data_IF_873771242837
#
_entry.id   IF_873771242837
#
_cell.length_a   1.000
_cell.length_b   1.000
_cell.length_c   1.000
_cell.angle_alpha   90.00
_cell.angle_beta   90.00
_cell.angle_gamma   90.00
#
_symmetry.space_group_name_H-M   'P 1'
#
loop_
_entity.id
_entity.type
_entity.pdbx_description
1 polymer ?
#
# COMPACT_ATOMS: atom_id res chain seq x y z
N UNK A 1 15.10 -3.05 -14.80
CA UNK A 1 14.67 -1.68 -14.23
C UNK A 1 15.92 -0.69 -14.12
N UNK A 2 15.55 0.36 -14.03
CA UNK A 2 16.79 1.55 -14.19
C UNK A 2 16.48 1.54 -12.47
N UNK A 3 17.89 1.77 -11.70
CA UNK A 3 17.65 2.26 -10.10
C UNK A 3 16.74 3.47 -9.53
N UNK A 4 16.41 4.19 -10.52
CA UNK A 4 15.45 5.16 -10.29
C UNK A 4 14.18 4.60 -10.04
N UNK A 5 13.91 4.13 -10.99
CA UNK A 5 12.44 3.26 -11.33
C UNK A 5 12.16 2.26 -10.64
N UNK A 6 13.33 1.55 -10.00
CA UNK A 6 13.29 0.42 -8.90
C UNK A 6 12.82 1.21 -7.87
N UNK A 7 13.65 2.60 -7.00
CA UNK A 7 13.49 3.27 -6.16
C UNK A 7 12.37 3.65 -6.00
N UNK A 8 11.59 4.64 -7.00
CA UNK A 8 10.65 5.25 -6.89
C UNK A 8 9.31 4.04 -6.82
N UNK A 9 9.61 2.69 -7.35
CA UNK A 9 8.21 1.37 -6.80
C UNK A 9 8.11 1.06 -5.53
N UNK A 10 9.42 1.35 -4.96
CA UNK A 10 9.63 0.71 -3.30
C UNK A 10 8.93 2.07 -2.69
N UNK A 11 9.54 3.06 -3.26
CA UNK A 11 9.04 4.40 -1.98
C UNK A 11 7.82 4.63 -2.37
N UNK A 12 7.09 4.34 -3.34
CA UNK A 12 5.37 4.99 -3.61
C UNK A 12 4.76 3.66 -3.16
N UNK A 13 5.02 2.47 -3.48
CA UNK A 13 4.34 1.83 -2.64
C UNK A 13 4.08 1.41 -1.03
N UNK A 14 5.56 1.59 -0.67
CA UNK A 14 5.65 1.85 0.81
C UNK A 14 4.60 2.63 1.27
N UNK A 15 4.58 3.82 0.18
CA UNK A 15 3.39 5.22 1.26
C UNK A 15 2.34 4.37 1.15
N UNK A 16 1.85 3.84 -0.38
CA UNK A 16 0.74 3.68 -0.10
C UNK A 16 0.29 2.27 0.26
N UNK A 17 1.16 1.55 1.03
CA UNK A 17 0.76 0.59 1.91
C UNK A 17 1.14 1.11 3.38
N UNK A 18 1.74 2.13 3.42
CA UNK A 18 1.57 2.66 4.73
C UNK A 18 0.15 3.31 5.39
N UNK A 19 0.04 4.49 4.11
CA UNK A 19 -1.06 5.29 4.03
C UNK A 19 -2.22 4.38 4.55
N UNK A 20 -2.70 3.27 3.38
CA UNK A 20 -3.69 2.46 3.80
C UNK A 20 -4.50 1.87 5.01
N UNK A 21 -2.94 1.00 5.43
CA UNK A 21 -2.78 0.10 6.71
C UNK A 21 -3.28 1.13 7.99
N UNK A 22 -3.19 2.54 7.87
CA UNK A 22 -3.15 3.43 8.75
C UNK A 22 -4.87 3.94 8.89
N UNK A 23 -5.55 3.59 6.99
CA UNK A 23 -7.19 4.07 7.27
C UNK A 23 -7.31 2.99 7.32
N UNK A 24 -7.26 1.37 7.52
CA UNK A 24 -7.63 0.46 7.59
C UNK A 24 -7.83 -0.06 9.21
N UNK A 25 -7.01 0.68 10.10
CA UNK A 25 -6.67 0.30 11.30
C UNK A 25 -7.68 1.82 11.99
N UNK A 26 -7.84 2.57 11.25
CA UNK A 26 -8.54 4.08 11.84
C UNK A 26 -10.05 3.80 11.58
N UNK A 27 -10.47 2.62 10.47
CA UNK A 27 -12.06 2.19 9.82
C UNK A 27 -12.21 1.05 10.89
N UNK A 28 -11.35 0.41 11.43
CA UNK A 28 -11.68 -0.43 12.47
C UNK A 28 -11.79 -0.16 13.83
N UNK A 29 -11.14 0.60 14.06
CA UNK A 29 -11.73 1.12 15.47
C UNK A 29 -12.83 2.30 15.78
N UNK A 30 -12.85 3.22 14.42
CA UNK A 30 -13.78 4.14 14.56
C UNK A 30 -13.96 5.33 15.19
N UNK A 31 -12.83 6.14 15.98
CA UNK A 31 -12.36 6.37 16.93
C UNK A 31 -13.46 8.05 17.16
N UNK A 32 -14.19 8.65 15.76
CA UNK A 32 -15.03 9.36 15.77
C UNK A 32 -16.48 9.03 16.00
N UNK A 33 -16.79 7.84 16.44
CA UNK A 33 -18.43 7.36 16.56
C UNK A 33 -18.32 6.74 17.99
N UNK A 34 -19.69 7.10 18.07
CA UNK A 34 -20.21 6.69 19.67
C UNK A 34 -21.31 5.58 19.30
N UNK A 35 -21.61 4.38 19.95
CA UNK A 35 -23.24 4.07 19.94
C UNK A 35 -23.57 3.94 21.79
N UNK A 36 -25.24 3.84 21.54
CA UNK A 36 -26.05 4.33 22.25
C UNK A 36 -25.95 2.92 23.58
N UNK A 37 -25.19 1.84 22.96
CA UNK A 37 -25.22 0.30 23.60
C UNK A 37 -23.97 0.11 23.95
N UNK A 38 -22.78 0.76 23.75
CA UNK A 38 -22.09 0.30 24.02
C UNK A 38 -20.14 1.48 24.37
N UNK A 39 -19.84 1.27 25.57
CA UNK A 39 -19.08 2.57 25.99
C UNK A 39 -17.70 3.03 25.47
N UNK A 40 -17.55 1.87 24.58
CA UNK A 40 -16.71 1.96 23.09
C UNK A 40 -17.12 2.13 21.92
N UNK A 41 -16.31 2.85 20.82
CA UNK A 41 -16.33 3.00 19.76
C UNK A 41 -16.23 1.75 18.52
N UNK A 42 -15.63 1.03 19.31
CA UNK A 42 -14.82 -0.03 18.11
C UNK A 42 -16.13 -1.46 18.37
N UNK A 43 -16.95 -1.29 19.62
CA UNK A 43 -17.98 -2.05 19.37
C UNK A 43 -18.85 -1.36 18.26
N UNK A 44 -19.16 -0.39 17.93
CA UNK A 44 -19.93 -0.29 16.85
C UNK A 44 -19.90 -1.18 15.75
N UNK A 45 -21.15 -1.57 14.81
CA UNK A 45 -21.22 -2.27 13.39
C UNK A 45 -20.94 -1.18 12.33
N UNK A 46 -20.15 -1.96 11.66
CA UNK A 46 -20.14 -0.81 10.66
C UNK A 46 -20.67 -0.43 9.71
N UNK A 47 -20.61 1.25 9.09
CA UNK A 47 -21.72 1.49 8.18
C UNK A 47 -21.52 0.85 7.06
N UNK A 48 -21.76 1.06 6.13
CA UNK A 48 -21.41 0.30 4.53
C UNK A 48 -20.95 1.57 3.68
N UNK A 49 -21.18 3.06 3.92
CA UNK A 49 -20.04 3.74 3.57
C UNK A 49 -18.82 3.71 4.09
N UNK A 50 -18.61 3.44 5.59
CA UNK A 50 -17.34 3.02 5.94
C UNK A 50 -16.64 1.29 5.04
N UNK A 51 -17.27 0.31 5.13
CA UNK A 51 -17.19 -0.51 4.44
C UNK A 51 -16.72 -0.14 3.29
N UNK A 52 -17.06 0.76 2.34
CA UNK A 52 -16.14 1.10 0.92
C UNK A 52 -14.99 1.70 1.21
N UNK A 53 -15.35 2.69 2.32
CA UNK A 53 -13.41 3.11 2.69
C UNK A 53 -12.65 2.20 2.87
N UNK A 54 -13.18 0.72 3.91
CA UNK A 54 -12.03 -0.01 4.50
C UNK A 54 -11.91 -1.17 3.70
N UNK A 55 -12.41 -1.39 2.39
CA UNK A 55 -12.26 -2.20 1.26
C UNK A 55 -10.87 -1.18 0.27
N UNK A 56 -11.36 -0.64 -0.31
CA UNK A 56 -10.66 0.81 -0.59
C UNK A 56 -9.02 0.90 0.15
N UNK A 57 -9.11 0.37 1.18
CA UNK A 57 -7.85 0.72 2.08
C UNK A 57 -7.42 -0.57 2.16
N UNK A 58 -7.86 -1.54 1.99
CA UNK A 58 -7.56 -2.99 1.46
C UNK A 58 -7.04 -3.22 0.45
N UNK A 59 -7.53 -3.00 -0.42
CA UNK A 59 -7.11 -2.82 -1.97
C UNK A 59 -5.62 -2.04 -1.95
N UNK A 60 -5.50 -0.98 -1.41
CA UNK A 60 -4.50 -0.23 -1.13
C UNK A 60 -3.61 -0.55 -0.93
N UNK A 61 -3.51 -1.58 0.64
CA UNK A 61 -2.52 -2.50 0.67
C UNK A 61 -1.95 -3.55 -0.17
N UNK A 62 -2.61 -4.45 -0.78
CA UNK A 62 -2.24 -5.20 -2.05
C UNK A 62 -1.72 -4.53 -2.74
N UNK A 63 -1.98 -2.97 -3.46
CA UNK A 63 -1.53 -2.50 -4.51
C UNK A 63 0.08 -2.52 -4.05
N UNK A 64 -0.20 -1.62 -2.76
CA UNK A 64 1.38 -0.71 -1.90
C UNK A 64 2.54 -2.02 -2.46
N UNK A 65 2.14 -3.38 -1.82
CA UNK A 65 2.47 -4.53 -1.43
C UNK A 65 3.30 -4.98 -2.74
N UNK A 66 2.06 -4.77 -4.00
CA UNK A 66 2.31 -5.77 -5.16
C UNK A 66 4.00 -4.86 -5.80
N UNK A 67 3.54 -3.53 -5.43
CA UNK A 67 4.79 -1.95 -6.43
C UNK A 67 6.09 -2.51 -5.19
N UNK A 68 6.29 -2.82 -4.11
CA UNK A 68 6.88 -3.06 -3.43
C UNK A 68 7.80 -4.90 -3.82
N UNK A 69 7.08 -5.51 -3.92
CA UNK A 69 7.44 -6.94 -4.49
C UNK A 69 7.97 -6.43 -6.05
N UNK A 70 7.09 -5.70 -6.93
CA UNK A 70 7.66 -5.86 -8.31
C UNK A 70 8.95 -4.72 -8.12
N UNK A 71 9.51 -4.12 -7.46
CA UNK A 71 10.38 -3.19 -7.24
C UNK A 71 11.77 -3.89 -6.62
N UNK A 72 11.63 -5.26 -5.52
CA UNK A 72 12.53 -5.85 -5.39
C UNK A 72 12.84 -6.94 -6.07
N UNK A 73 11.84 -7.77 -6.95
CA UNK A 73 12.37 -8.90 -8.06
C UNK A 73 12.62 -8.47 -9.32
N UNK A 74 12.01 -7.15 -9.50
CA UNK A 74 12.34 -6.71 -11.11
C UNK A 74 13.39 -6.75 -11.45
N UNK A 75 14.02 -7.13 -12.47
CA UNK A 75 15.38 -7.15 -13.05
C UNK A 75 16.00 -6.40 -13.42
N UNK A 76 17.23 -6.61 -12.90
CA UNK A 76 18.42 -6.02 -13.30
C UNK A 76 18.98 -5.63 -14.88
N UNK A 77 18.36 -4.46 -14.98
CA UNK A 77 18.99 -4.79 -16.45
C UNK A 77 20.26 -4.53 -16.86
N UNK A 78 21.02 -5.57 -17.07
CA UNK A 78 22.45 -5.54 -17.05
C UNK A 78 22.72 -4.79 -18.62
N UNK A 79 22.53 -3.58 -18.84
CA UNK A 79 23.49 -2.90 -19.87
C UNK A 79 24.80 -2.82 -20.09
N UNK A 80 25.26 -4.46 -20.14
CA UNK A 80 26.82 -5.19 -20.54
C UNK A 80 26.46 -5.60 -21.84
N UNK A 81 26.10 -4.81 -22.81
CA UNK A 81 26.16 -5.51 -24.00
C UNK A 81 26.44 -3.53 -24.89
N UNK A 82 27.07 -3.68 -25.48
CA UNK A 82 28.13 -2.85 -26.69
C UNK A 82 29.18 -1.89 -26.12
N UNK A 83 30.08 -2.14 -25.05
CA UNK A 83 31.63 -2.27 -25.01
C UNK A 83 31.98 -3.37 -25.74
N UNK A 84 31.45 -4.13 -26.45
CA UNK A 84 31.76 -5.19 -27.32
C UNK A 84 32.14 -4.73 -28.55
N UNK A 85 32.04 -3.53 -29.28
CA UNK A 85 32.23 -3.16 -30.38
C UNK A 85 33.16 -2.74 -31.11
N UNK A 86 34.35 -2.76 -30.31
CA UNK A 86 36.02 -2.18 -30.42
C UNK A 86 36.62 -3.45 -30.20
N UNK A 87 36.60 -4.19 -31.18
CA UNK A 87 38.15 -5.02 -30.95
C UNK A 87 38.19 -5.18 -33.10
#
# INVERSE_FOLDING_TARGET
>A
MSRKKRRLLIVVGALVAAVSAGVTVLYVFQPWRSCPYDDTSAGCGMLTGDAVVMLLAIVGVLVGGTLIVAGLIGPRRTRRLSAAGRA
#
